data_IF_765509495413
#
_entry.id   IF_765509495413
#
_cell.length_a   1.000
_cell.length_b   1.000
_cell.length_c   1.000
_cell.angle_alpha   90.00
_cell.angle_beta   90.00
_cell.angle_gamma   90.00
#
_symmetry.space_group_name_H-M   'P 1'
#
loop_
_entity.id
_entity.type
_entity.pdbx_description
1 polymer ?
#
# COMPACT_ATOMS: atom_id res chain seq x y z
N UNK A 1 13.15 -59.99 -67.59
CA UNK A 1 12.29 -60.89 -67.75
C UNK A 1 10.87 -60.96 -67.24
N UNK A 2 9.99 -60.59 -68.62
CA UNK A 2 8.73 -61.35 -68.63
C UNK A 2 7.61 -61.10 -67.57
N UNK A 3 7.06 -59.95 -68.22
CA UNK A 3 5.53 -60.10 -69.00
C UNK A 3 4.51 -60.40 -68.61
N UNK A 4 3.24 -59.09 -68.90
CA UNK A 4 1.84 -59.65 -69.20
C UNK A 4 1.26 -59.92 -68.20
N UNK A 5 -0.24 -59.78 -68.44
CA UNK A 5 -1.40 -59.24 -69.46
C UNK A 5 -2.45 -58.46 -68.43
N UNK A 6 -2.92 -57.75 -69.09
CA UNK A 6 -4.87 -57.28 -69.01
C UNK A 6 -5.54 -58.07 -69.31
N UNK A 7 -6.90 -57.74 -68.56
CA UNK A 7 -7.93 -58.09 -69.17
C UNK A 7 -8.97 -57.17 -68.33
N UNK A 8 -9.80 -56.34 -69.21
CA UNK A 8 -11.02 -55.49 -68.86
C UNK A 8 -12.04 -56.31 -68.86
N UNK A 9 -12.98 -55.97 -68.44
CA UNK A 9 -14.48 -55.97 -68.28
C UNK A 9 -15.64 -54.99 -67.35
N UNK A 10 -16.07 -54.41 -68.18
CA UNK A 10 -16.95 -53.50 -67.92
C UNK A 10 -18.20 -53.69 -67.73
N UNK A 11 -18.90 -52.51 -66.98
CA UNK A 11 -20.59 -52.64 -66.56
C UNK A 11 -21.38 -53.19 -65.40
N UNK A 12 -21.84 -52.40 -64.78
CA UNK A 12 -23.01 -51.63 -64.29
C UNK A 12 -23.48 -50.82 -63.73
N UNK A 13 -23.97 -49.85 -64.48
CA UNK A 13 -24.63 -48.37 -63.58
C UNK A 13 -26.23 -49.13 -62.67
N UNK A 14 -25.85 -48.81 -61.08
CA UNK A 14 -27.01 -48.42 -60.11
C UNK A 14 -27.14 -47.08 -59.60
N UNK A 15 -27.75 -46.30 -59.94
CA UNK A 15 -27.43 -44.94 -59.34
C UNK A 15 -29.03 -45.22 -58.07
N UNK A 16 -28.18 -45.04 -56.98
CA UNK A 16 -28.95 -45.09 -55.89
C UNK A 16 -29.00 -43.61 -55.08
N UNK A 17 -30.04 -42.90 -55.02
CA UNK A 17 -30.36 -41.28 -54.93
C UNK A 17 -30.55 -41.47 -53.35
N UNK A 18 -29.55 -40.88 -52.77
CA UNK A 18 -29.66 -40.86 -51.05
C UNK A 18 -29.67 -39.45 -51.01
N UNK A 19 -31.33 -39.41 -50.14
CA UNK A 19 -31.63 -38.20 -49.48
C UNK A 19 -30.91 -37.73 -48.12
N UNK A 20 -29.98 -37.10 -48.50
CA UNK A 20 -29.27 -36.68 -47.18
C UNK A 20 -30.17 -35.27 -46.36
N UNK A 21 -30.67 -35.57 -45.70
CA UNK A 21 -31.76 -34.07 -44.53
C UNK A 21 -30.07 -33.68 -43.79
N UNK A 22 -30.35 -32.51 -44.31
CA UNK A 22 -28.83 -31.69 -43.20
C UNK A 22 -29.50 -31.15 -42.41
N UNK A 23 -29.78 -31.83 -41.02
CA UNK A 23 -30.11 -30.75 -39.71
C UNK A 23 -29.00 -29.75 -39.42
N UNK A 24 -29.22 -28.46 -40.14
CA UNK A 24 -28.77 -27.27 -39.45
C UNK A 24 -28.45 -27.00 -38.27
N UNK A 25 -27.80 -27.93 -37.20
CA UNK A 25 -27.73 -27.47 -35.57
C UNK A 25 -27.28 -25.86 -35.72
N UNK A 26 -28.34 -25.29 -35.64
CA UNK A 26 -27.95 -23.39 -34.81
C UNK A 26 -27.57 -23.77 -33.48
N UNK A 27 -26.12 -23.60 -33.95
CA UNK A 27 -25.78 -23.16 -32.19
C UNK A 27 -26.25 -21.99 -31.92
N UNK A 28 -26.79 -21.94 -30.82
CA UNK A 28 -26.74 -20.08 -30.08
C UNK A 28 -25.62 -20.46 -29.98
N UNK A 29 -25.00 -18.81 -30.31
CA UNK A 29 -23.95 -18.04 -30.36
C UNK A 29 -24.30 -17.55 -28.90
N UNK A 30 -23.39 -17.74 -27.41
CA UNK A 30 -24.10 -16.51 -26.88
C UNK A 30 -23.67 -15.30 -27.22
N UNK A 31 -24.85 -14.88 -26.66
CA UNK A 31 -25.40 -13.36 -26.44
C UNK A 31 -24.17 -12.79 -26.06
N UNK A 32 -23.83 -12.08 -27.49
CA UNK A 32 -22.67 -10.52 -27.32
C UNK A 32 -23.53 -9.99 -26.04
N UNK A 33 -22.73 -9.70 -24.96
CA UNK A 33 -23.21 -8.39 -23.64
C UNK A 33 -23.04 -7.44 -24.46
N UNK A 34 -24.25 -7.02 -25.30
CA UNK A 34 -24.06 -5.36 -25.96
C UNK A 34 -24.38 -3.97 -24.69
N UNK A 35 -23.38 -4.32 -23.68
CA UNK A 35 -23.16 -2.80 -22.66
C UNK A 35 -21.88 -3.12 -21.64
N UNK A 36 -21.07 -1.78 -22.59
CA UNK A 36 -19.90 -1.79 -22.15
C UNK A 36 -19.92 -1.20 -20.74
N UNK A 37 -20.29 -1.25 -19.76
CA UNK A 37 -20.51 -1.48 -18.51
C UNK A 37 -19.76 -2.28 -17.85
N UNK A 38 -18.55 -2.07 -16.92
CA UNK A 38 -18.35 -3.24 -15.95
C UNK A 38 -19.29 -3.63 -14.99
N UNK A 39 -19.37 -5.01 -14.65
CA UNK A 39 -20.56 -5.46 -14.04
C UNK A 39 -20.24 -4.68 -12.34
N UNK A 40 -21.68 -4.18 -11.61
CA UNK A 40 -21.88 -3.24 -10.95
C UNK A 40 -22.26 -4.45 -9.98
N UNK A 41 -21.92 -4.71 -8.51
CA UNK A 41 -22.87 -5.53 -8.02
C UNK A 41 -22.71 -4.20 -6.75
N UNK A 42 -24.36 -4.73 -6.09
CA UNK A 42 -24.68 -3.80 -5.03
C UNK A 42 -24.64 -4.34 -3.64
N UNK A 43 -24.29 -3.59 -2.99
CA UNK A 43 -24.10 -4.43 -1.50
C UNK A 43 -24.80 -3.27 -0.38
N UNK A 44 -26.40 -3.50 -0.33
CA UNK A 44 -27.03 -3.16 0.86
C UNK A 44 -26.48 -3.27 2.55
N UNK A 45 -26.93 -2.19 3.57
CA UNK A 45 -26.62 -2.72 5.06
C UNK A 45 -27.21 -4.03 5.43
N UNK A 46 -26.36 -5.36 6.11
CA UNK A 46 -27.18 -6.65 5.97
C UNK A 46 -27.14 -7.48 5.13
N UNK A 47 -26.51 -7.27 4.01
CA UNK A 47 -25.83 -7.87 2.95
C UNK A 47 -24.41 -8.43 2.74
N UNK A 48 -24.05 -9.55 2.82
CA UNK A 48 -22.41 -9.80 2.97
C UNK A 48 -21.53 -9.10 1.88
N UNK A 49 -20.48 -8.12 2.00
CA UNK A 49 -20.16 -7.71 1.36
C UNK A 49 -18.86 -8.67 0.69
N UNK A 50 -18.53 -9.81 1.64
CA UNK A 50 -17.62 -10.56 1.35
C UNK A 50 -18.57 -11.57 -0.45
N UNK A 51 -19.61 -11.78 -0.03
CA UNK A 51 -20.33 -12.43 -1.19
C UNK A 51 -20.06 -11.80 -2.39
N UNK A 52 -20.74 -10.84 -2.32
CA UNK A 52 -20.64 -9.90 -3.82
C UNK A 52 -18.93 -9.89 -3.97
N UNK A 53 -17.64 -9.73 -3.37
CA UNK A 53 -16.76 -10.20 -4.04
C UNK A 53 -15.83 -10.98 -4.07
N UNK A 54 -16.63 -12.17 -4.07
CA UNK A 54 -16.24 -13.81 -4.31
C UNK A 54 -17.05 -14.40 -5.34
N UNK A 55 -17.99 -13.42 -6.01
CA UNK A 55 -19.13 -13.83 -6.95
C UNK A 55 -18.39 -12.81 -7.94
N UNK A 56 -17.38 -11.31 -7.83
CA UNK A 56 -17.02 -10.04 -8.70
C UNK A 56 -15.92 -11.27 -9.62
N UNK A 57 -16.08 -10.75 -10.87
CA UNK A 57 -15.03 -11.00 -12.14
C UNK A 57 -13.93 -9.78 -11.96
N UNK A 58 -12.61 -10.39 -12.39
CA UNK A 58 -11.86 -9.39 -12.81
C UNK A 58 -12.26 -7.79 -13.47
N UNK A 59 -11.67 -7.23 -13.08
CA UNK A 59 -12.59 -5.47 -13.63
C UNK A 59 -14.15 -5.31 -12.79
N UNK A 60 -14.77 -5.89 -12.55
CA UNK A 60 -15.86 -5.88 -12.09
C UNK A 60 -16.14 -4.35 -10.76
N UNK A 61 -16.84 -4.01 -10.24
CA UNK A 61 -17.05 -3.02 -9.03
C UNK A 61 -17.90 -3.68 -8.27
N UNK A 62 -17.83 -3.94 -6.61
CA UNK A 62 -18.35 -4.21 -5.79
C UNK A 62 -18.97 -2.54 -5.19
N UNK A 63 -19.99 -1.98 -5.10
CA UNK A 63 -20.69 -0.43 -4.35
C UNK A 63 -20.85 -1.28 -3.33
N UNK A 64 -21.15 -0.52 -2.47
CA UNK A 64 -21.68 -0.35 -1.19
C UNK A 64 -22.63 0.75 -0.65
N UNK A 65 -23.55 0.37 -0.30
CA UNK A 65 -24.71 1.73 0.15
C UNK A 65 -24.09 2.18 1.57
N UNK A 66 -24.30 3.63 1.66
CA UNK A 66 -24.64 4.15 3.27
C UNK A 66 -25.34 3.22 4.04
N UNK A 67 -24.09 2.69 4.86
CA UNK A 67 -24.61 2.15 6.13
C UNK A 67 -23.35 1.29 6.92
N UNK A 68 -23.47 0.34 8.14
CA UNK A 68 -22.53 -0.26 8.58
C UNK A 68 -22.66 -1.49 8.04
N UNK A 69 -21.34 -2.12 7.80
CA UNK A 69 -21.11 -3.70 7.19
C UNK A 69 -20.61 -4.54 8.60
N UNK A 70 -20.52 -5.63 9.10
CA UNK A 70 -19.67 -6.59 9.80
C UNK A 70 -18.96 -7.49 9.17
N UNK A 71 -18.09 -7.79 9.50
CA UNK A 71 -17.19 -8.61 9.10
C UNK A 71 -15.86 -8.29 8.35
N UNK A 72 -15.07 -9.03 7.79
CA UNK A 72 -13.68 -8.55 7.21
C UNK A 72 -13.94 -8.91 5.70
N UNK A 73 -13.13 -8.20 4.54
CA UNK A 73 -13.85 -8.44 3.39
C UNK A 73 -12.10 -9.19 3.00
N UNK A 74 -12.03 -9.99 2.07
CA UNK A 74 -10.86 -10.61 1.55
C UNK A 74 -11.04 -10.73 0.19
N UNK A 75 -10.26 -9.88 -0.61
CA UNK A 75 -9.89 -9.80 -2.22
C UNK A 75 -8.84 -10.47 -2.38
N UNK A 76 -9.16 -11.70 -3.21
CA UNK A 76 -7.97 -12.20 -4.22
C UNK A 76 -8.16 -12.14 -5.77
N UNK A 77 -9.25 -11.41 -6.27
CA UNK A 77 -9.51 -11.23 -7.96
C UNK A 77 -9.27 -10.21 -8.10
N UNK A 78 -8.54 -10.25 -9.40
CA UNK A 78 -7.61 -8.77 -9.75
C UNK A 78 -8.22 -7.94 -10.34
N UNK A 79 -8.23 -6.72 -10.40
CA UNK A 79 -9.22 -5.49 -11.30
C UNK A 79 -9.99 -4.79 -10.77
N UNK A 80 -10.46 -5.63 -9.01
CA UNK A 80 -11.70 -5.80 -8.19
C UNK A 80 -11.87 -4.26 -7.98
N UNK A 81 -13.07 -3.74 -8.14
CA UNK A 81 -12.82 -2.30 -7.23
C UNK A 81 -14.14 -2.15 -6.04
N UNK A 82 -13.28 -1.92 -4.75
CA UNK A 82 -14.47 -2.36 -3.45
C UNK A 82 -14.85 -0.76 -3.38
N UNK A 83 -15.65 -0.39 -3.69
CA UNK A 83 -16.27 1.03 -3.53
C UNK A 83 -17.56 1.05 -2.56
N UNK A 84 -17.01 2.28 -1.48
CA UNK A 84 -18.33 2.77 -0.63
C UNK A 84 -18.88 4.20 -1.12
N UNK A 85 -19.72 5.05 -0.18
CA UNK A 85 -20.71 6.36 -0.34
C UNK A 85 -19.47 6.96 0.72
N UNK A 86 -18.21 7.40 0.54
CA UNK A 86 -17.71 8.31 1.56
C UNK A 86 -17.80 7.33 3.09
N UNK A 87 -17.60 8.27 3.64
CA UNK A 87 -17.68 7.75 5.52
C UNK A 87 -18.89 7.20 5.56
N UNK A 88 -19.67 7.38 4.92
CA UNK A 88 -20.94 6.98 5.53
C UNK A 88 -21.21 5.06 5.41
N UNK A 89 -20.25 4.41 4.61
CA UNK A 89 -20.10 3.40 4.31
C UNK A 89 -18.95 2.53 5.18
N UNK A 90 -19.33 1.87 5.85
CA UNK A 90 -18.20 1.76 7.43
C UNK A 90 -18.04 0.33 7.60
N UNK A 91 -17.31 -0.03 7.65
CA UNK A 91 -16.62 -1.68 7.78
C UNK A 91 -16.20 -1.87 9.06
N UNK A 92 -17.12 -2.92 10.13
CA UNK A 92 -16.18 -2.99 11.58
C UNK A 92 -16.39 -4.03 11.70
N UNK A 93 -15.50 -4.46 12.67
CA UNK A 93 -15.39 -6.30 13.13
C UNK A 93 -16.68 -6.72 13.02
N UNK A 94 -16.89 -8.00 12.17
CA UNK A 94 -17.91 -9.29 12.50
C UNK A 94 -17.49 -10.07 13.62
N UNK A 95 -18.02 -11.70 13.64
CA UNK A 95 -17.57 -12.25 14.49
C UNK A 95 -16.53 -13.28 14.11
N UNK A 96 -15.70 -12.96 13.42
CA UNK A 96 -14.12 -13.24 13.01
C UNK A 96 -14.40 -14.72 12.78
N UNK A 97 -14.73 -15.06 12.12
CA UNK A 97 -15.17 -16.15 11.39
C UNK A 97 -15.46 -16.54 9.88
N UNK A 98 -15.38 -15.67 9.46
CA UNK A 98 -16.07 -15.45 7.96
C UNK A 98 -15.18 -15.94 6.87
N UNK A 99 -13.61 -15.43 7.26
CA UNK A 99 -12.96 -16.11 6.26
C UNK A 99 -11.51 -15.96 7.07
N UNK A 100 -10.07 -16.03 5.69
CA UNK A 100 -8.69 -15.45 6.32
C UNK A 100 -8.17 -14.38 6.89
N UNK A 101 -9.16 -12.84 6.63
CA UNK A 101 -8.79 -12.00 7.01
C UNK A 101 -9.62 -11.24 8.41
N UNK A 102 -11.00 -12.16 8.58
CA UNK A 102 -11.55 -12.20 9.86
C UNK A 102 -10.54 -12.85 10.56
N UNK A 103 -10.04 -14.23 10.43
CA UNK A 103 -9.45 -14.91 11.33
C UNK A 103 -7.98 -13.97 11.58
N UNK A 104 -7.56 -13.40 11.04
CA UNK A 104 -6.29 -12.85 10.95
C UNK A 104 -6.19 -11.25 11.99
N UNK A 105 -7.61 -10.53 12.28
CA UNK A 105 -8.16 -9.34 12.75
C UNK A 105 -7.78 -8.10 11.87
N UNK A 106 -7.84 -8.49 10.32
CA UNK A 106 -7.57 -7.06 9.99
C UNK A 106 -9.45 -6.71 9.52
N UNK A 107 -9.31 -5.58 8.88
CA UNK A 107 -10.56 -5.17 8.03
C UNK A 107 -10.62 -5.50 6.43
N UNK A 108 -10.02 -5.13 5.36
CA UNK A 108 -9.89 -5.37 4.45
C UNK A 108 -8.54 -6.08 3.89
N UNK A 109 -8.39 -7.20 3.44
CA UNK A 109 -7.36 -7.75 2.96
C UNK A 109 -7.13 -8.09 1.42
N UNK A 110 -6.36 -7.85 0.83
CA UNK A 110 -5.94 -7.43 -0.85
C UNK A 110 -4.64 -8.81 -0.67
N UNK A 111 -4.91 -10.04 -1.05
CA UNK A 111 -3.88 -10.86 -1.11
C UNK A 111 -3.29 -11.61 -2.15
N UNK A 112 -2.33 -11.31 -2.69
CA UNK A 112 -1.60 -11.83 -3.74
C UNK A 112 -0.61 -12.64 -3.52
N UNK A 113 0.69 -13.28 -4.18
CA UNK A 113 1.51 -13.70 -3.60
C UNK A 113 2.76 -13.23 -4.52
N UNK A 114 4.05 -13.48 -4.03
CA UNK A 114 5.24 -12.65 -4.69
C UNK A 114 5.08 -13.44 -5.97
N UNK A 115 4.87 -14.91 -6.36
CA UNK A 115 5.22 -14.70 -7.95
C UNK A 115 3.85 -15.05 -8.29
N UNK A 116 2.55 -14.74 -8.13
CA UNK A 116 1.39 -14.29 -8.54
C UNK A 116 0.95 -12.93 -7.81
N UNK A 117 1.79 -12.10 -8.26
CA UNK A 117 0.88 -10.70 -7.81
C UNK A 117 -0.58 -10.41 -7.92
N UNK A 118 -1.36 -10.34 -7.32
CA UNK A 118 -2.58 -9.17 -7.50
C UNK A 118 -2.43 -8.73 -7.94
N UNK A 119 -3.16 -7.91 -8.75
CA UNK A 119 -3.35 -6.70 -9.85
C UNK A 119 -4.36 -5.49 -9.86
N UNK A 120 -4.04 -4.57 -9.61
CA UNK A 120 -4.78 -3.45 -10.00
C UNK A 120 -6.33 -3.32 -9.39
N UNK A 121 -6.34 -3.81 -7.87
CA UNK A 121 -7.45 -3.45 -6.67
C UNK A 121 -7.49 -2.12 -6.40
N UNK A 122 -8.87 -1.53 -6.25
CA UNK A 122 -9.13 -0.59 -5.99
C UNK A 122 -9.94 -0.96 -4.68
N UNK A 123 -9.53 0.20 -3.60
CA UNK A 123 -10.37 0.27 -2.21
C UNK A 123 -10.51 2.00 -2.34
N UNK A 124 -11.62 2.23 -2.42
CA UNK A 124 -12.13 3.46 -2.61
C UNK A 124 -13.36 3.69 -1.58
N UNK A 125 -13.31 5.73 -1.17
CA UNK A 125 -14.42 6.15 -0.65
C UNK A 125 -15.49 5.13 0.28
N UNK A 126 -14.60 4.65 1.19
CA UNK A 126 -15.32 3.83 2.37
C UNK A 126 -14.39 4.36 4.22
N UNK A 127 -15.13 3.85 5.18
CA UNK A 127 -14.38 3.66 6.29
C UNK A 127 -13.76 2.37 6.97
N UNK A 128 -13.00 2.41 7.59
CA UNK A 128 -13.18 0.94 8.12
C UNK A 128 -12.24 1.09 9.52
N UNK A 129 -12.66 0.73 10.37
CA UNK A 129 -12.62 1.09 11.99
C UNK A 129 -12.76 -0.01 13.12
N UNK A 130 -11.96 -0.34 14.36
CA UNK A 130 -12.55 -0.82 15.46
C UNK A 130 -11.61 -2.58 15.28
N UNK A 131 -10.48 -3.09 14.44
CA UNK A 131 -9.95 -3.85 14.01
C UNK A 131 -8.94 -4.40 14.62
N UNK A 132 -8.97 -5.37 14.96
CA UNK A 132 -7.90 -6.00 15.95
C UNK A 132 -6.16 -5.77 15.38
N UNK A 133 -6.12 -5.72 14.24
CA UNK A 133 -4.83 -5.47 13.69
C UNK A 133 -4.87 -4.21 12.53
N UNK A 134 -4.97 -4.51 11.41
CA UNK A 134 -4.89 -3.44 10.62
C UNK A 134 -5.86 -3.30 9.78
N UNK A 135 -6.31 -1.89 9.40
CA UNK A 135 -7.92 -1.46 8.95
C UNK A 135 -7.95 -2.23 7.63
N UNK A 136 -6.85 -1.44 6.52
CA UNK A 136 -6.73 -2.55 5.28
C UNK A 136 -5.19 -3.20 5.23
N UNK A 137 -5.37 -4.08 4.66
CA UNK A 137 -4.06 -5.04 4.43
C UNK A 137 -4.02 -5.70 3.38
N UNK A 138 -2.75 -5.04 2.47
CA UNK A 138 -2.42 -5.53 1.47
C UNK A 138 -0.97 -6.68 1.66
N UNK A 139 -0.93 -7.28 0.54
CA UNK A 139 0.52 -8.42 0.78
C UNK A 139 0.73 -9.17 -0.62
N UNK A 140 1.65 -9.06 -1.44
CA UNK A 140 1.39 -9.21 -2.49
C UNK A 140 1.11 -8.46 -3.51
N UNK A 141 0.83 -7.85 -3.76
CA UNK A 141 0.08 -6.76 -5.05
C UNK A 141 0.68 -5.86 -5.80
N UNK A 142 0.37 -5.36 -6.76
CA UNK A 142 1.49 -5.00 -7.98
C UNK A 142 -0.16 -3.77 -8.40
N UNK A 143 0.03 -2.38 -8.35
CA UNK A 143 -0.63 -1.38 -9.08
C UNK A 143 -2.19 -1.55 -8.09
N UNK A 144 -2.27 -1.66 -6.94
CA UNK A 144 -3.13 -1.02 -5.70
C UNK A 144 -3.25 -0.18 -5.59
N UNK A 145 -4.40 0.56 -5.54
CA UNK A 145 -4.94 1.91 -4.99
C UNK A 145 -6.19 1.87 -4.32
N UNK A 146 -5.50 2.63 -3.34
CA UNK A 146 -6.35 2.63 -1.68
C UNK A 146 -6.72 4.39 -1.95
N UNK A 147 -7.53 4.85 -1.87
CA UNK A 147 -7.89 6.70 -2.13
C UNK A 147 -9.61 6.93 -1.68
N UNK A 148 -9.32 8.24 -0.84
CA UNK A 148 -10.82 8.54 -0.32
C UNK A 148 -11.01 7.97 1.19
N UNK A 149 -10.35 7.11 1.60
CA UNK A 149 -11.07 6.42 2.51
C UNK A 149 -10.62 6.71 4.38
N UNK A 150 -11.57 6.29 5.04
CA UNK A 150 -11.35 6.73 6.69
C UNK A 150 -11.05 5.39 7.30
N UNK A 151 -9.85 5.46 7.69
CA UNK A 151 -9.39 3.94 8.53
C UNK A 151 -8.85 4.43 9.80
N UNK A 152 -9.50 4.38 10.73
CA UNK A 152 -9.15 4.87 12.05
C UNK A 152 -9.79 3.48 13.08
N UNK A 153 -9.09 3.99 14.12
CA UNK A 153 -9.07 3.07 15.59
C UNK A 153 -8.85 1.72 15.75
N UNK A 154 -8.25 1.44 14.45
CA UNK A 154 -7.54 0.28 14.77
C UNK A 154 -6.50 -0.04 15.20
N UNK A 155 -6.64 -1.87 15.89
CA UNK A 155 -5.46 -1.26 16.83
C UNK A 155 -3.83 -1.87 16.36
N UNK A 156 -3.66 -1.95 15.25
CA UNK A 156 -2.13 -2.12 14.76
C UNK A 156 -2.29 -0.55 13.37
N UNK A 157 -2.12 -1.04 12.11
CA UNK A 157 -1.74 0.37 11.33
C UNK A 157 -3.43 0.22 10.81
N UNK A 158 -3.10 1.50 9.95
CA UNK A 158 -4.38 2.00 9.05
C UNK A 158 -4.71 1.47 8.35
N UNK A 159 -3.10 1.65 7.04
CA UNK A 159 -3.76 0.97 5.38
C UNK A 159 -1.79 0.36 5.97
N UNK A 160 -1.76 -0.94 5.51
CA UNK A 160 -0.22 -1.75 5.69
C UNK A 160 -0.44 -2.34 4.10
N UNK A 161 0.51 -2.34 3.67
CA UNK A 161 1.08 -3.05 2.49
C UNK A 161 2.41 -3.50 2.38
N UNK A 162 2.69 -4.94 2.65
CA UNK A 162 3.76 -5.85 2.55
C UNK A 162 4.08 -6.70 0.84
N UNK A 163 5.24 -6.20 0.92
CA UNK A 163 5.66 -7.18 -0.74
C UNK A 163 4.67 -6.96 -1.56
N UNK A 164 4.90 -5.36 -2.38
CA UNK A 164 4.15 -4.91 -3.20
C UNK A 164 4.59 -4.04 -3.95
N UNK A 165 3.89 -3.70 -4.96
CA UNK A 165 4.87 -2.39 -6.41
C UNK A 165 3.95 -1.60 -6.71
N UNK A 166 3.90 -0.85 -7.25
CA UNK A 166 3.13 0.22 -7.88
C UNK A 166 1.64 0.82 -7.34
N UNK A 167 1.99 0.58 -6.53
CA UNK A 167 0.74 1.25 -5.35
C UNK A 167 0.65 3.11 -5.24
N UNK A 168 -1.08 3.04 -5.46
CA UNK A 168 -1.11 4.75 -5.12
C UNK A 168 -1.80 4.62 -3.67
N UNK A 169 -1.57 5.20 -2.63
CA UNK A 169 -1.72 5.35 -1.60
C UNK A 169 -1.87 7.00 -1.53
N UNK A 170 -3.53 7.33 -1.64
CA UNK A 170 -4.41 9.05 -1.97
C UNK A 170 -5.33 9.35 -1.42
N UNK A 171 -5.18 10.46 -0.80
CA UNK A 171 -6.50 11.13 -0.28
C UNK A 171 -7.13 10.80 0.85
N UNK A 172 -6.46 9.84 1.29
CA UNK A 172 -7.38 9.02 3.12
C UNK A 172 -6.79 9.95 4.04
N UNK A 173 -7.94 9.35 4.91
CA UNK A 173 -7.36 9.80 6.32
C UNK A 173 -7.60 8.66 7.14
N UNK A 174 -5.87 8.47 7.31
CA UNK A 174 -6.03 7.87 8.77
C UNK A 174 -5.41 8.58 10.07
N UNK A 175 -6.13 7.77 10.75
CA UNK A 175 -5.84 8.91 12.11
C UNK A 175 -6.31 7.29 13.49
N UNK A 176 -5.72 7.71 14.57
CA UNK A 176 -5.64 7.05 15.87
C UNK A 176 -5.83 5.38 15.74
N UNK A 177 -4.97 5.02 14.73
CA UNK A 177 -4.69 3.28 14.75
C UNK A 177 -2.98 3.29 15.70
N UNK A 178 -3.54 2.19 15.88
CA UNK A 178 -2.45 1.74 17.30
C UNK A 178 -0.37 2.04 16.64
N UNK A 179 -0.89 1.64 15.22
CA UNK A 179 0.95 1.75 14.76
C UNK A 179 0.58 2.70 13.87
N UNK A 180 1.12 2.10 12.50
CA UNK A 180 1.32 3.83 11.78
C UNK A 180 -0.22 3.87 10.79
N UNK A 181 -0.38 5.43 10.55
CA UNK A 181 -1.04 5.38 9.38
C UNK A 181 -1.07 4.86 8.20
N UNK A 182 0.06 4.95 7.30
CA UNK A 182 0.56 3.92 6.60
C UNK A 182 1.41 3.28 6.79
N UNK A 183 1.23 1.87 6.50
CA UNK A 183 3.04 0.72 6.63
C UNK A 183 3.41 0.55 5.57
N UNK A 184 4.67 0.50 4.81
CA UNK A 184 4.86 0.03 3.86
C UNK A 184 5.83 -0.81 4.34
N UNK A 185 6.50 -2.35 3.58
CA UNK A 185 7.34 -3.50 4.40
C UNK A 185 7.67 -4.09 3.56
N UNK A 186 9.00 -4.27 2.96
CA UNK A 186 9.19 -5.89 3.11
C UNK A 186 9.59 -7.07 3.91
N UNK A 187 9.16 -7.94 3.99
CA UNK A 187 8.78 -9.07 4.86
C UNK A 187 9.63 -8.96 6.28
N UNK A 188 9.31 -8.67 7.57
CA UNK A 188 10.13 -8.97 8.50
C UNK A 188 11.18 -9.94 9.01
N UNK A 189 10.93 -10.86 8.11
CA UNK A 189 11.50 -11.80 8.43
C UNK A 189 12.34 -12.59 6.94
N UNK A 190 12.41 -11.99 6.32
CA UNK A 190 13.55 -11.87 5.28
C UNK A 190 14.38 -11.07 5.16
N UNK A 191 15.51 -11.66 4.84
CA UNK A 191 16.84 -11.38 4.41
C UNK A 191 17.37 -11.12 3.34
N UNK A 192 18.13 -9.78 3.27
CA UNK A 192 18.19 -9.63 1.85
C UNK A 192 18.53 -8.03 1.36
N UNK A 193 18.51 -7.74 0.29
CA UNK A 193 18.27 -6.56 0.04
C UNK A 193 16.89 -5.95 -0.40
N UNK A 194 16.62 -4.13 -0.18
CA UNK A 194 15.66 -3.72 0.22
C UNK A 194 14.95 -3.93 -1.57
N UNK A 195 13.62 -4.23 -1.69
CA UNK A 195 13.10 -4.59 -2.87
C UNK A 195 12.71 -3.26 -3.34
N UNK A 196 12.93 -2.89 -4.84
CA UNK A 196 12.18 -1.87 -5.77
C UNK A 196 10.07 -1.47 -5.54
N UNK A 197 10.05 -0.95 -4.90
CA UNK A 197 8.45 -0.87 -5.15
C UNK A 197 7.71 -0.14 -6.58
N UNK A 198 8.67 0.15 -7.62
CA UNK A 198 8.49 0.52 -8.87
C UNK A 198 7.53 1.70 -9.00
N UNK A 199 7.78 2.51 -7.90
CA UNK A 199 7.37 3.88 -8.11
C UNK A 199 6.01 3.99 -6.94
N UNK A 200 6.08 3.34 -5.93
CA UNK A 200 5.06 3.37 -5.07
C UNK A 200 5.07 4.84 -4.42
N UNK A 201 3.77 5.04 -4.31
CA UNK A 201 3.28 6.80 -4.06
C UNK A 201 1.96 6.95 -2.68
N UNK A 202 2.63 7.46 -1.81
CA UNK A 202 1.54 8.08 -0.48
C UNK A 202 1.70 9.75 -1.04
N UNK A 203 0.38 10.01 -1.47
CA UNK A 203 0.32 11.15 -1.34
C UNK A 203 -1.02 11.91 -0.96
N UNK A 204 -0.98 13.17 -0.85
CA UNK A 204 -2.55 14.11 -0.19
C UNK A 204 -3.18 13.81 0.96
N UNK A 205 -2.26 12.41 1.64
CA UNK A 205 -3.18 12.04 2.88
C UNK A 205 -3.16 12.64 4.29
N UNK A 206 -4.41 12.87 4.57
CA UNK A 206 -4.23 13.26 6.10
C UNK A 206 -4.14 12.19 7.58
N UNK A 207 -2.93 12.28 8.17
CA UNK A 207 -2.56 11.48 8.96
C UNK A 207 -2.20 11.39 10.54
N UNK A 208 -3.01 11.44 11.27
CA UNK A 208 -3.24 11.85 12.58
C UNK A 208 -3.25 10.96 13.49
N UNK A 209 -2.66 11.43 14.93
CA UNK A 209 -2.90 10.64 16.26
C UNK A 209 -2.02 9.17 15.96
N UNK A 210 -1.85 8.35 15.20
CA UNK A 210 -1.53 7.33 15.00
C UNK A 210 -0.36 7.17 15.71
N UNK A 211 0.67 5.64 15.76
CA UNK A 211 1.99 6.13 16.85
C UNK A 211 2.89 6.47 15.39
N UNK A 212 3.12 6.28 14.21
CA UNK A 212 4.09 7.13 13.18
C UNK A 212 2.28 7.48 12.45
N UNK A 213 3.05 8.86 11.53
CA UNK A 213 1.93 8.86 10.43
C UNK A 213 2.53 8.07 9.15
N UNK A 214 3.64 7.67 8.57
CA UNK A 214 4.02 7.13 7.42
C UNK A 214 5.39 6.39 7.78
N UNK A 215 5.10 5.07 7.79
CA UNK A 215 6.57 4.06 7.78
C UNK A 215 6.99 3.55 6.65
N UNK A 216 7.93 3.55 6.48
CA UNK A 216 8.67 2.85 5.04
C UNK A 216 10.17 1.59 5.76
N UNK A 217 9.57 0.62 5.32
CA UNK A 217 10.90 -0.38 5.73
C UNK A 217 11.03 -1.12 4.93
N UNK A 218 12.19 -1.04 4.76
CA UNK A 218 13.39 -1.84 3.89
C UNK A 218 12.71 -1.91 2.65
N UNK A 219 12.34 -0.75 2.06
CA UNK A 219 12.05 -0.66 0.46
C UNK A 219 12.84 0.46 -0.29
N UNK A 220 12.69 0.64 -1.51
CA UNK A 220 13.20 1.70 -2.36
C UNK A 220 12.00 1.71 -3.72
N UNK A 221 12.99 2.99 -3.96
CA UNK A 221 12.09 3.39 -5.52
C UNK A 221 10.37 3.71 -5.13
N UNK A 222 10.27 4.79 -3.86
CA UNK A 222 8.76 5.09 -3.71
C UNK A 222 8.73 6.62 -3.48
N UNK A 223 7.75 7.94 -3.40
CA UNK A 223 7.78 8.78 -3.11
C UNK A 223 6.51 8.86 -1.82
N UNK A 224 7.03 9.48 -1.02
CA UNK A 224 5.99 10.22 0.15
C UNK A 224 5.75 11.97 -0.02
N UNK A 225 4.74 12.14 -0.48
CA UNK A 225 4.71 13.60 -0.85
C UNK A 225 3.14 14.10 -0.76
N UNK A 226 3.15 15.41 -0.45
CA UNK A 226 1.90 16.26 0.11
C UNK A 226 0.91 15.72 0.91
N UNK A 227 1.54 15.25 1.85
CA UNK A 227 0.67 14.55 2.54
C UNK A 227 0.58 15.73 4.22
N UNK A 228 -0.48 15.89 4.70
CA UNK A 228 -0.74 16.47 5.97
C UNK A 228 -0.68 15.33 7.38
N UNK A 229 0.42 15.23 8.16
CA UNK A 229 1.07 14.60 9.03
C UNK A 229 1.20 15.28 10.36
N UNK A 230 0.08 15.05 11.21
CA UNK A 230 0.41 15.88 12.93
C UNK A 230 -0.12 14.52 13.86
N UNK A 231 0.26 15.64 15.49
CA UNK A 231 -0.32 14.60 16.50
C UNK A 231 -0.17 13.35 16.58
N UNK A 232 1.19 12.97 15.92
CA UNK A 232 1.69 11.23 15.81
C UNK A 232 2.72 11.24 17.37
N UNK A 233 3.30 10.09 17.06
CA UNK A 233 4.83 10.28 17.88
C UNK A 233 5.92 10.41 17.00
N UNK A 234 5.55 10.09 15.85
CA UNK A 234 6.70 10.60 14.52
C UNK A 234 5.78 11.32 13.07
N UNK A 235 6.30 11.83 12.49
CA UNK A 235 5.35 11.89 11.18
C UNK A 235 6.17 10.98 9.99
N UNK A 236 7.30 10.86 9.32
CA UNK A 236 7.69 10.01 8.48
C UNK A 236 8.94 8.91 9.12
N UNK A 237 8.87 7.96 9.34
CA UNK A 237 9.87 7.22 9.66
C UNK A 237 10.32 6.28 8.91
N UNK A 238 11.50 6.28 8.16
CA UNK A 238 12.50 5.30 7.09
C UNK A 238 12.95 4.31 7.75
N UNK A 239 13.21 2.94 7.66
CA UNK A 239 14.31 2.08 8.32
C UNK A 239 14.74 1.41 7.24
N UNK A 240 15.99 1.62 6.98
CA UNK A 240 17.26 0.57 6.82
C UNK A 240 17.87 -0.52 7.46
N UNK A 241 18.17 -1.28 6.71
CA UNK A 241 19.86 -2.23 7.41
C UNK A 241 20.64 -2.11 6.71
N UNK A 242 21.22 -3.08 6.95
CA UNK A 242 22.31 -3.95 6.27
C UNK A 242 22.44 -4.73 4.61
N UNK A 243 20.71 -4.60 4.75
CA UNK A 243 20.72 -5.49 3.36
C UNK A 243 20.71 -4.97 1.87
N UNK A 244 21.49 -5.28 0.95
CA UNK A 244 22.22 -4.97 -0.49
C UNK A 244 21.37 -5.10 -1.60
N UNK A 245 20.52 -4.44 -2.23
CA UNK A 245 20.29 -2.84 -1.45
C UNK A 245 19.81 -2.19 -0.77
N UNK A 246 20.27 -1.54 -0.53
CA UNK A 246 19.50 -0.84 0.86
C UNK A 246 18.46 -0.30 0.50
N UNK A 247 17.52 0.04 1.52
CA UNK A 247 16.58 1.19 2.04
C UNK A 247 16.79 2.30 1.25
N UNK A 248 16.04 2.82 0.04
CA UNK A 248 16.78 4.35 -0.15
C UNK A 248 15.62 4.43 -1.87
N UNK A 249 16.57 5.01 -2.80
CA UNK A 249 16.23 5.71 -3.92
C UNK A 249 14.51 6.80 -3.45
N UNK A 250 14.34 7.47 -2.24
CA UNK A 250 13.19 7.83 -1.73
C UNK A 250 13.10 9.21 -1.85
N UNK A 251 11.59 9.56 -2.42
CA UNK A 251 11.41 11.24 -2.61
C UNK A 251 10.83 11.58 -1.02
N UNK A 252 11.07 12.09 -0.26
CA UNK A 252 10.06 12.58 0.60
C UNK A 252 9.80 14.00 0.72
N UNK A 253 9.13 14.66 -0.19
CA UNK A 253 8.95 15.65 -0.46
C UNK A 253 7.06 17.12 -0.08
N UNK A 254 7.42 18.21 -0.33
CA UNK A 254 6.27 18.89 -0.15
C UNK A 254 4.73 18.40 1.19
N UNK A 255 5.86 17.21 2.13
CA UNK A 255 4.86 17.22 3.09
C UNK A 255 4.74 18.33 4.27
N UNK A 256 3.67 18.68 4.96
CA UNK A 256 3.05 19.10 5.91
C UNK A 256 3.20 18.44 7.78
N UNK A 257 4.22 18.49 8.03
CA UNK A 257 4.78 17.65 9.12
C UNK A 257 5.08 18.36 10.31
N UNK A 258 3.67 18.47 11.24
CA UNK A 258 3.46 19.32 12.27
C UNK A 258 3.20 18.61 14.09
N UNK A 259 4.13 18.99 14.56
CA UNK A 259 3.19 18.14 16.43
C UNK A 259 3.55 17.11 16.34
N UNK A 260 4.13 16.32 15.93
CA UNK A 260 4.16 15.03 16.23
C UNK A 260 4.90 14.49 17.56
N UNK A 261 4.50 15.19 18.54
CA UNK A 261 4.81 14.96 20.23
C UNK A 261 4.26 14.17 20.86
N UNK A 262 3.15 13.48 20.35
CA UNK A 262 2.65 12.43 21.11
C UNK A 262 3.83 11.65 21.57
N UNK A 263 3.44 11.16 23.09
CA UNK A 263 4.53 9.80 23.31
C UNK A 263 4.41 8.57 23.09
N UNK A 264 5.13 7.40 22.58
CA UNK A 264 4.52 6.55 22.18
C UNK A 264 5.79 5.64 23.37
N UNK A 265 5.51 4.60 24.31
CA UNK A 265 6.36 4.05 24.83
C UNK A 265 7.24 3.18 23.92
N UNK A 266 8.35 2.91 24.68
CA UNK A 266 9.03 1.97 23.92
C UNK A 266 8.79 -0.01 23.76
N UNK A 267 9.09 -0.33 22.73
CA UNK A 267 8.30 -1.60 22.71
C UNK A 267 9.59 -2.83 22.05
N UNK A 268 9.40 -4.09 21.74
CA UNK A 268 10.39 -4.63 21.69
C UNK A 268 11.85 -4.72 20.58
N UNK A 269 10.88 -3.63 19.40
CA UNK A 269 11.71 -3.42 18.17
C UNK A 269 12.11 -1.74 18.14
N UNK A 270 11.40 -1.23 19.10
CA UNK A 270 11.94 0.41 18.60
C UNK A 270 11.76 0.82 20.31
N UNK A 271 12.53 2.02 20.61
CA UNK A 271 12.69 2.89 21.64
C UNK A 271 11.71 3.86 21.95
N UNK A 272 11.25 4.11 22.99
CA UNK A 272 10.09 5.43 23.00
C UNK A 272 10.18 6.44 21.90
N UNK A 273 9.26 6.92 21.79
CA UNK A 273 9.44 8.05 20.33
C UNK A 273 8.14 8.62 20.85
N UNK A 274 9.10 10.02 20.35
CA UNK A 274 8.16 11.51 20.71
C UNK A 274 8.84 12.49 20.03
N UNK A 275 7.93 13.69 19.81
CA UNK A 275 8.20 14.95 18.99
C UNK A 275 9.39 14.33 17.76
N UNK A 276 9.46 13.21 17.00
CA UNK A 276 10.20 13.10 15.46
C UNK A 276 9.40 13.98 14.25
N UNK A 277 9.73 14.39 13.91
CA UNK A 277 9.27 15.05 12.28
C UNK A 277 9.60 14.01 11.08
N UNK A 278 10.93 13.90 10.65
CA UNK A 278 11.08 12.84 9.81
C UNK A 278 11.93 12.29 10.18
N UNK A 279 12.74 10.91 9.77
CA UNK A 279 13.49 10.49 11.15
C UNK A 279 14.15 9.65 9.72
N UNK A 280 15.22 9.35 9.26
CA UNK A 280 15.56 8.37 8.80
C UNK A 280 17.01 7.27 9.24
N UNK A 281 16.68 6.61 9.13
CA UNK A 281 18.12 5.25 9.56
C UNK A 281 18.08 3.97 8.75
N UNK A 282 19.44 4.25 8.30
CA UNK A 282 20.18 3.46 7.54
C UNK A 282 20.05 3.41 6.25
N UNK A 283 19.45 4.44 5.62
CA UNK A 283 18.99 4.65 4.17
C UNK A 283 20.05 4.85 3.22
N UNK A 284 20.29 4.65 2.05
CA UNK A 284 20.98 5.48 0.93
C UNK A 284 20.58 5.70 -0.27
N UNK A 285 20.59 7.07 -1.01
CA UNK A 285 20.11 7.34 -2.24
C UNK A 285 18.54 8.06 -1.76
N UNK A 286 18.65 8.96 -0.93
CA UNK A 286 17.22 9.13 0.06
C UNK A 286 16.91 10.84 -0.32
N UNK A 287 16.29 12.31 -0.94
CA UNK A 287 15.55 13.25 -0.76
C UNK A 287 14.53 13.47 -0.18
N UNK A 288 15.08 14.82 0.96
CA UNK A 288 14.12 15.19 1.97
C UNK A 288 13.96 16.55 1.04
N UNK A 289 13.16 16.90 0.60
CA UNK A 289 13.11 18.25 0.06
C UNK A 289 11.52 19.23 -0.06
N UNK A 290 11.75 19.96 -0.07
CA UNK A 290 10.30 21.27 -0.16
C UNK A 290 9.48 21.06 1.12
N UNK A 291 9.81 20.37 2.23
CA UNK A 291 8.89 20.10 3.54
C UNK A 291 9.22 21.03 4.57
N UNK A 292 7.34 21.53 4.88
CA UNK A 292 7.21 21.83 5.89
C UNK A 292 7.27 21.01 7.17
N UNK A 293 8.27 21.35 8.40
CA UNK A 293 8.42 20.26 9.37
C UNK A 293 8.91 21.37 10.81
N UNK A 294 7.91 21.20 11.75
CA UNK A 294 7.16 22.68 12.89
C UNK A 294 6.68 21.44 13.81
N UNK A 295 7.61 22.43 15.03
CA UNK A 295 6.97 21.90 16.37
C UNK A 295 6.90 20.18 16.75
N UNK A 296 7.71 19.78 15.93
CA UNK A 296 8.04 18.56 16.42
C UNK A 296 8.87 18.39 17.64
N UNK A 297 8.63 18.41 18.87
CA UNK A 297 9.43 18.11 20.14
C UNK A 297 9.29 16.98 21.17
N UNK A 298 10.23 16.73 21.80
CA UNK A 298 10.62 15.65 22.78
C UNK A 298 11.91 15.25 22.77
N UNK A 299 11.74 14.06 23.57
CA UNK A 299 13.13 13.71 24.56
C UNK A 299 13.54 12.62 24.29
N UNK A 300 12.99 11.70 23.16
CA UNK A 300 13.12 10.53 22.53
C UNK A 300 14.76 10.93 21.69
N UNK A 301 15.35 10.06 21.45
CA UNK A 301 16.71 9.96 20.85
C UNK A 301 16.17 9.85 19.03
N UNK A 302 15.45 10.29 18.61
CA UNK A 302 14.36 10.48 17.43
C UNK A 302 13.67 12.07 16.99
N UNK A 303 13.27 12.49 18.67
CA UNK A 303 13.11 13.88 18.48
C UNK A 303 14.12 15.29 17.74
N UNK A 304 13.37 15.49 16.96
CA UNK A 304 13.49 16.60 16.09
C UNK A 304 12.52 17.15 14.70
N UNK A 305 12.90 18.33 14.12
CA UNK A 305 12.49 18.49 12.73
C UNK A 305 12.94 16.89 11.72
N UNK A 306 13.95 17.14 10.94
CA UNK A 306 14.68 16.26 10.32
C UNK A 306 16.03 15.86 10.79
N UNK A 307 15.72 14.23 11.00
CA UNK A 307 17.03 13.68 11.68
C UNK A 307 17.48 12.05 10.83
N UNK A 308 18.92 12.50 10.59
CA UNK A 308 19.46 11.13 10.22
C UNK A 308 19.89 10.40 11.48
N UNK A 309 19.44 9.06 11.52
CA UNK A 309 19.76 9.02 12.98
C UNK A 309 20.78 7.19 12.43
N UNK A 310 21.20 6.54 13.08
CA UNK A 310 21.66 5.26 12.89
C UNK A 310 21.14 4.39 13.06
N UNK A 311 20.89 3.18 11.88
CA UNK A 311 19.74 2.01 12.43
C UNK A 311 20.41 1.10 13.54
N UNK A 312 19.43 0.57 13.77
CA UNK A 312 19.43 -0.52 15.36
C UNK A 312 20.66 -1.61 15.18
N UNK A 313 20.81 -1.96 13.66
CA UNK A 313 22.00 -2.34 13.40
C UNK A 313 22.91 -1.79 13.10
N UNK A 314 23.39 -0.61 13.27
CA UNK A 314 24.51 -0.20 13.04
C UNK A 314 24.79 0.46 11.86
N UNK A 315 24.13 0.56 10.69
CA UNK A 315 23.88 0.89 9.02
C UNK A 315 23.86 2.85 9.35
N UNK A 316 24.80 3.21 9.05
CA UNK A 316 24.92 4.59 8.79
C UNK A 316 23.60 5.18 7.44
N UNK A 317 23.09 5.82 7.49
CA UNK A 317 22.85 7.16 5.99
C UNK A 317 23.59 7.20 5.39
N UNK A 318 23.51 6.99 4.22
CA UNK A 318 24.59 7.28 2.92
C UNK A 318 23.80 8.59 1.97
N UNK A 319 24.56 9.21 1.12
CA UNK A 319 23.88 10.32 0.41
C UNK A 319 22.99 10.93 0.18
N UNK A 320 22.28 11.03 1.34
CA UNK A 320 21.23 11.94 1.47
C UNK A 320 21.03 13.05 1.48
N UNK A 321 20.17 13.48 0.43
CA UNK A 321 19.82 14.68 0.29
C UNK A 321 18.74 15.86 0.81
N UNK A 322 19.14 16.95 1.99
CA UNK A 322 18.32 17.33 2.94
C UNK A 322 18.35 18.88 2.36
N UNK A 323 17.68 19.09 1.15
CA UNK A 323 17.28 20.83 1.05
C UNK A 323 15.92 21.60 0.94
N UNK A 324 16.15 22.44 0.71
CA UNK A 324 14.83 23.15 0.22
C UNK A 324 13.89 23.10 1.61
N UNK A 325 14.08 22.75 2.39
CA UNK A 325 12.98 22.68 3.91
C UNK A 325 12.93 23.94 4.45
N UNK A 326 11.64 24.04 4.82
CA UNK A 326 11.44 24.78 6.23
C UNK A 326 11.24 24.21 7.32
N UNK A 327 11.42 24.43 8.48
CA UNK A 327 11.93 24.17 9.62
C UNK A 327 11.92 25.19 10.68
N UNK A 328 10.89 24.87 11.72
CA UNK A 328 10.79 25.99 12.84
C UNK A 328 10.11 25.12 14.11
N UNK A 329 10.64 25.62 14.98
CA UNK A 329 10.16 25.26 17.01
C UNK A 329 10.46 23.74 16.84
N UNK A 330 11.12 23.24 16.04
CA UNK A 330 11.48 21.80 16.57
C UNK A 330 12.74 21.53 17.38
N UNK A 331 12.41 20.75 18.25
CA UNK A 331 13.32 20.05 19.45
C UNK A 331 13.75 18.84 19.42
N UNK A 332 14.89 18.65 20.01
CA UNK A 332 15.99 19.36 20.32
C UNK A 332 16.69 20.11 19.36
N UNK A 333 16.14 19.64 18.10
CA UNK A 333 17.21 20.07 16.63
C UNK A 333 16.33 20.64 15.46
N UNK A 334 16.27 21.38 14.69
CA UNK A 334 15.35 21.91 13.68
C UNK A 334 16.01 20.54 12.18
N UNK A 335 17.37 20.59 12.43
CA UNK A 335 18.29 19.19 11.69
C UNK A 335 18.64 18.63 12.59
N UNK A 336 19.06 17.28 12.59
CA UNK A 336 19.82 16.58 13.29
C UNK A 336 20.69 15.74 12.54
N UNK A 337 21.75 15.27 12.75
CA UNK A 337 22.35 14.36 12.05
C UNK A 337 23.47 13.78 12.82
N UNK A 338 22.53 12.89 13.54
CA UNK A 338 23.10 12.23 14.61
C UNK A 338 23.60 10.35 14.33
N UNK A 339 24.39 10.72 12.98
CA UNK A 339 24.48 9.05 12.38
C UNK A 339 26.07 9.75 11.81
N UNK A 340 26.78 9.57 11.82
CA UNK A 340 28.27 9.40 11.21
C UNK A 340 28.06 9.12 9.77
N UNK A 341 27.37 9.01 8.52
CA UNK A 341 27.40 8.83 7.35
C UNK A 341 27.78 9.50 6.55
N UNK A 342 28.44 8.80 5.43
CA UNK A 342 28.97 9.37 4.07
C UNK A 342 28.20 10.58 3.27
N UNK A 343 28.49 10.92 2.69
CA UNK A 343 28.06 12.10 1.37
C UNK A 343 26.57 12.61 1.59
N UNK A 344 25.97 12.74 3.30
CA UNK A 344 24.75 13.29 3.00
C UNK A 344 25.01 14.67 3.10
N UNK A 345 23.95 15.36 2.01
CA UNK A 345 23.59 16.96 2.01
C UNK A 345 22.96 17.51 2.73
N UNK A 346 23.16 18.55 3.02
CA UNK A 346 22.35 20.16 3.70
C UNK A 346 22.86 20.94 3.00
N UNK A 347 21.27 21.81 2.58
CA UNK A 347 21.68 22.91 1.47
C UNK A 347 20.26 23.92 1.53
N UNK A 348 20.45 24.81 1.46
CA UNK A 348 19.07 25.79 1.47
C UNK A 348 17.91 25.66 2.57
N UNK A 349 17.88 25.01 3.54
CA UNK A 349 16.83 24.20 4.77
C UNK A 349 16.84 26.14 5.35
N UNK A 350 15.46 26.21 5.43
CA UNK A 350 15.72 27.19 6.62
C UNK A 350 15.61 26.50 7.56
N UNK A 351 16.19 27.09 9.11
CA UNK A 351 16.36 26.30 9.95
C UNK A 351 16.75 27.16 10.89
N UNK A 352 16.50 26.93 12.64
CA UNK A 352 16.88 28.15 13.85
C UNK A 352 18.54 27.50 14.29
N UNK A 353 18.01 25.60 14.21
CA UNK A 353 19.25 24.98 15.18
C UNK A 353 19.33 23.71 14.14
N UNK A 354 20.78 23.49 14.32
CA UNK A 354 21.14 22.38 14.00
C UNK A 354 22.03 21.65 14.79
N UNK A 355 21.99 19.94 14.54
CA UNK A 355 23.23 19.51 15.32
C UNK A 355 23.98 18.48 14.67
N UNK A 356 24.73 18.20 14.20
CA UNK A 356 26.22 19.56 14.53
C UNK A 356 25.46 21.16 14.44
N UNK A 357 25.84 22.12 14.52
CA UNK A 357 25.65 23.23 14.10
C UNK A 357 26.58 23.30 12.77
N UNK A 358 25.98 24.50 12.31
CA UNK A 358 26.14 24.78 10.65
C UNK A 358 25.32 23.71 9.53
N UNK A 359 24.46 23.37 9.81
CA UNK A 359 23.86 22.45 8.82
C UNK A 359 22.30 23.06 8.80
N UNK A 360 21.64 24.37 9.06
CA UNK A 360 21.12 25.32 8.67
C UNK A 360 21.55 26.03 7.19
#
# INVERSE_FOLDING_TARGET
>A
MSTRRVHHLAAATAAATALTTVLAALAAAPAARADGGLPLHHVRPGESIQRAVDAARPGDTVQLFPGTYRGSVRITTPGITLRGAGRDSVIVPGDGTENACAAAGHGICVVGTEEHPLSDVTVHGLAVTGFRKNGIDASGTTGLTVSGTYVHDNAQQGISQEMSTRAVIRGNRSTDNGQSGVFLANYAYREGGSPDTGGTVIEGNELTGNRVGVTVRRLRGLAVQDNGISGNCAGVFVVGDEGVPRAGNLDVRRNTVVGNNKFCPANPRLGAIQGAGIVLTGTEDTRVTENEVRDNTGTSDFSGGIVLFRSVVGVSNARAVITDNELSGNGPADLADRDAGADNTFARNTCERSEPAGRC
#
